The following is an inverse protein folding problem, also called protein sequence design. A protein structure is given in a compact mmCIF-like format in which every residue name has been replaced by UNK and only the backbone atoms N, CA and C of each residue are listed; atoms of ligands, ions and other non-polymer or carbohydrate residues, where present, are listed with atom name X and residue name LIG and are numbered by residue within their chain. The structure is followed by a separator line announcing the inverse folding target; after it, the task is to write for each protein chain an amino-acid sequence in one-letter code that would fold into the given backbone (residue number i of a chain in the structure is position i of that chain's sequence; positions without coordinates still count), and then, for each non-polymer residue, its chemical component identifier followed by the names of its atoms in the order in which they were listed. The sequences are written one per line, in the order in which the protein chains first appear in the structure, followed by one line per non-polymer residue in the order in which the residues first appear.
data_IF_863928020439
#
_entry.id   IF_863928020439
#
_cell.length_a   1.000
_cell.length_b   1.000
_cell.length_c   1.000
_cell.angle_alpha   90.00
_cell.angle_beta   90.00
_cell.angle_gamma   90.00
#
_symmetry.space_group_name_H-M   'P 1'
#
loop_
_entity.id
_entity.type
_entity.pdbx_description
1 polymer ?
#
# COMPACT_ATOMS: atom_id res chain seq x y z
N UNK A 1 9.83 -5.55 -1.54
CA UNK A 1 9.40 -5.12 -2.80
C UNK A 1 8.27 -4.90 -3.34
N UNK A 2 7.09 -3.89 -3.10
CA UNK A 2 6.05 -3.91 -3.44
C UNK A 2 5.90 -2.52 -4.20
N UNK A 3 7.00 -2.59 -5.44
CA UNK A 3 6.53 -2.14 -6.79
C UNK A 3 5.18 -3.03 -7.45
N UNK A 4 3.87 -2.84 -7.85
CA UNK A 4 3.50 -3.53 -8.71
C UNK A 4 3.92 -3.93 -10.22
N UNK A 5 4.44 -4.82 -10.71
CA UNK A 5 4.62 -5.27 -11.79
C UNK A 5 4.38 -4.38 -12.78
N UNK A 6 5.81 -3.68 -13.33
CA UNK A 6 5.45 -2.56 -14.30
C UNK A 6 6.24 -1.02 -13.76
N UNK A 7 6.50 -0.65 -12.23
CA UNK A 7 7.05 0.23 -11.89
C UNK A 7 8.55 0.18 -11.27
N UNK A 8 9.55 0.45 -12.55
CA UNK A 8 10.89 0.11 -11.90
C UNK A 8 10.77 1.65 -10.85
N UNK A 9 11.34 1.69 -9.36
CA UNK A 9 11.15 2.74 -8.53
C UNK A 9 12.50 3.23 -8.55
N UNK A 10 12.23 4.81 -8.95
CA UNK A 10 13.69 5.68 -9.29
C UNK A 10 13.71 6.36 -8.01
N UNK A 11 14.94 6.54 -7.51
CA UNK A 11 15.37 7.01 -6.18
C UNK A 11 16.34 8.40 -6.66
N UNK A 12 16.41 8.86 -5.82
CA UNK A 12 17.31 10.42 -6.26
C UNK A 12 18.94 9.45 -5.18
N UNK A 13 19.54 9.17 -6.26
CA UNK A 13 21.57 8.82 -5.77
C UNK A 13 22.09 10.04 -4.98
N UNK A 14 22.93 9.86 -4.58
CA UNK A 14 23.85 10.98 -3.57
C UNK A 14 24.31 12.51 -4.73
N UNK A 15 24.35 11.50 -6.06
CA UNK A 15 25.46 12.63 -7.25
C UNK A 15 23.96 13.37 -7.31
N UNK A 16 22.71 13.27 -6.98
CA UNK A 16 21.56 13.72 -7.67
C UNK A 16 20.98 13.26 -8.74
N UNK A 17 21.38 12.32 -9.40
CA UNK A 17 20.81 11.56 -10.53
C UNK A 17 19.84 10.18 -10.05
N UNK A 18 18.73 10.21 -11.18
CA UNK A 18 18.13 9.10 -10.85
C UNK A 18 18.91 7.37 -10.54
N UNK A 19 18.46 7.03 -9.65
CA UNK A 19 18.96 5.74 -9.91
C UNK A 19 18.03 4.55 -9.68
N UNK A 20 18.26 3.17 -10.10
CA UNK A 20 16.84 2.09 -9.85
C UNK A 20 17.34 1.43 -9.00
N UNK A 21 16.52 1.39 -7.91
CA UNK A 21 16.71 0.65 -6.37
C UNK A 21 17.20 -0.73 -6.49
N UNK A 22 16.64 -1.44 -7.78
CA UNK A 22 17.12 -2.96 -8.07
C UNK A 22 18.46 -3.87 -8.20
N UNK A 23 19.22 -2.33 -8.77
CA UNK A 23 20.59 -2.91 -8.92
C UNK A 23 21.87 -1.76 -8.26
N UNK A 24 21.57 -1.92 -7.12
CA UNK A 24 22.33 -0.71 -6.13
C UNK A 24 22.65 -1.57 -5.00
N UNK A 25 23.87 -1.14 -4.63
CA UNK A 25 24.74 -2.08 -3.02
C UNK A 25 23.85 -2.21 -2.10
N UNK A 26 23.12 -1.44 -1.83
CA UNK A 26 21.56 -1.40 -0.69
C UNK A 26 20.50 -2.77 -0.97
N UNK A 27 20.96 -3.32 -2.58
CA UNK A 27 19.52 -4.34 -2.62
C UNK A 27 20.73 -5.57 -2.33
N UNK A 28 21.60 -5.59 -2.52
CA UNK A 28 22.63 -6.68 -2.53
C UNK A 28 22.69 -6.56 -0.77
N UNK A 29 22.80 -6.03 0.04
CA UNK A 29 22.51 -5.85 1.44
C UNK A 29 21.66 -6.88 1.57
N UNK A 30 20.40 -6.03 1.10
CA UNK A 30 18.91 -6.70 1.82
C UNK A 30 19.07 -8.41 1.06
N UNK A 31 18.96 -8.17 -0.10
CA UNK A 31 19.66 -9.71 -0.57
C UNK A 31 20.10 -10.83 -0.15
N UNK A 32 21.16 -10.22 0.61
CA UNK A 32 22.01 -11.22 1.47
C UNK A 32 21.49 -11.31 2.85
N UNK A 33 20.75 -10.30 3.64
CA UNK A 33 19.91 -10.78 4.44
C UNK A 33 18.89 -11.91 4.49
N UNK A 34 17.94 -11.72 3.39
CA UNK A 34 17.13 -12.46 2.93
C UNK A 34 17.51 -13.60 2.33
N UNK A 35 18.71 -14.38 2.02
CA UNK A 35 19.44 -15.28 1.58
C UNK A 35 19.96 -15.96 3.19
N UNK A 36 20.35 -15.26 3.79
CA UNK A 36 20.37 -15.94 5.61
C UNK A 36 18.71 -16.26 6.13
N UNK A 37 17.76 -15.57 6.14
CA UNK A 37 16.70 -15.62 6.46
C UNK A 37 16.10 -17.15 6.33
N UNK A 38 16.36 -17.12 4.32
CA UNK A 38 15.58 -18.30 3.66
C UNK A 38 16.54 -19.47 4.31
N UNK A 39 17.93 -19.30 4.47
CA UNK A 39 18.76 -20.43 4.76
C UNK A 39 18.38 -20.73 6.27
N UNK A 40 18.17 -20.05 7.17
CA UNK A 40 17.74 -20.38 8.84
C UNK A 40 16.35 -20.63 9.14
N UNK A 41 15.28 -21.19 7.84
CA UNK A 41 14.44 -21.46 7.51
C UNK A 41 13.01 -20.36 8.46
N UNK A 42 13.57 -18.96 8.19
CA UNK A 42 12.61 -17.82 8.23
C UNK A 42 11.56 -17.60 7.55
N UNK A 43 11.91 -18.12 6.33
CA UNK A 43 11.38 -17.62 5.27
C UNK A 43 10.73 -19.40 4.57
N UNK A 44 9.75 -19.44 4.30
CA UNK A 44 9.10 -20.65 3.68
C UNK A 44 10.05 -21.20 2.53
N UNK A 45 10.07 -22.58 2.27
CA UNK A 45 10.60 -22.83 1.56
C UNK A 45 10.32 -22.51 -0.25
N UNK A 46 9.18 -22.65 -0.24
CA UNK A 46 8.04 -22.68 -1.57
C UNK A 46 7.71 -21.42 -1.64
N UNK A 47 8.31 -20.50 -0.93
CA UNK A 47 7.92 -19.11 -1.17
C UNK A 47 8.07 -18.28 -2.82
N UNK A 48 8.53 -18.75 -3.45
CA UNK A 48 8.76 -18.43 -4.58
C UNK A 48 7.57 -18.75 -5.85
N UNK A 49 7.10 -20.10 -5.36
CA UNK A 49 5.61 -20.35 -6.20
C UNK A 49 4.15 -19.72 -5.59
N UNK A 50 4.11 -19.32 -4.41
CA UNK A 50 3.24 -18.48 -3.48
C UNK A 50 2.73 -17.30 -4.27
N UNK A 51 1.26 -17.24 -4.95
CA UNK A 51 0.43 -16.41 -4.72
C UNK A 51 0.07 -15.36 -3.55
N UNK A 52 -0.29 -14.42 -3.85
CA UNK A 52 -1.11 -13.68 -2.44
C UNK A 52 -2.08 -14.51 -1.95
N UNK A 53 -3.22 -15.77 -2.56
CA UNK A 53 -4.11 -16.32 -2.21
C UNK A 53 -3.25 -17.24 -1.53
N UNK A 54 -2.51 -18.18 -2.09
CA UNK A 54 -1.59 -18.99 -1.42
C UNK A 54 -0.58 -18.39 0.33
N UNK A 55 -0.38 -17.42 0.17
CA UNK A 55 -0.07 -16.61 1.36
C UNK A 55 -1.29 -16.35 2.38
N UNK A 56 -1.79 -15.94 2.17
CA UNK A 56 -3.24 -16.31 2.58
C UNK A 56 -3.82 -17.60 3.28
N UNK A 57 -3.84 -18.48 2.72
CA UNK A 57 -4.11 -19.83 3.27
C UNK A 57 -3.22 -20.02 4.00
N UNK A 58 -1.61 -19.65 3.67
CA UNK A 58 -0.38 -20.20 4.75
C UNK A 58 -0.85 -18.80 6.25
N UNK A 59 -1.49 -17.89 6.12
CA UNK A 59 -1.26 -17.38 7.25
C UNK A 59 -3.01 -17.65 8.37
N UNK A 60 -4.24 -18.04 7.40
CA UNK A 60 -5.11 -18.40 7.99
C UNK A 60 -4.94 -20.10 8.50
N UNK A 61 -3.96 -20.87 8.16
CA UNK A 61 -3.60 -21.99 8.06
C UNK A 61 -2.24 -22.09 9.84
N UNK A 62 -2.33 -20.95 10.19
CA UNK A 62 -0.95 -20.53 11.59
C UNK A 62 0.46 -21.24 10.82
N UNK A 63 0.65 -21.09 9.95
CA UNK A 63 2.46 -21.25 9.16
C UNK A 63 2.96 -20.31 9.24
N UNK A 64 2.17 -18.79 9.00
CA UNK A 64 3.41 -18.12 8.50
C UNK A 64 2.78 -17.12 10.09
N UNK A 65 4.05 -16.41 10.98
CA UNK A 65 3.27 -15.30 12.37
C UNK A 65 3.99 -13.79 11.66
N UNK A 66 4.55 -13.87 10.42
CA UNK A 66 4.55 -12.11 9.86
C UNK A 66 4.73 -12.37 8.36
N UNK A 67 3.94 -11.37 7.69
CA UNK A 67 4.45 -11.19 6.27
C UNK A 67 4.18 -9.84 5.67
N UNK A 68 4.75 -9.42 4.74
CA UNK A 68 4.72 -7.76 3.85
C UNK A 68 3.49 -7.95 3.12
N UNK A 69 2.99 -6.79 3.40
CA UNK A 69 1.70 -6.74 3.04
C UNK A 69 1.51 -5.43 3.37
N UNK A 70 -0.11 -5.07 2.70
CA UNK A 70 -0.77 -3.58 1.92
C UNK A 70 -1.32 -3.47 3.54
N UNK A 71 -1.90 -2.01 3.92
CA UNK A 71 -2.38 -1.75 4.73
C UNK A 71 -4.33 -2.67 4.91
N UNK A 72 -4.89 -2.98 3.78
CA UNK A 72 -6.13 -3.70 3.42
C UNK A 72 -6.14 -5.24 4.04
N UNK A 73 -4.85 -5.62 4.35
CA UNK A 73 -4.32 -7.37 5.20
C UNK A 73 -5.29 -7.53 5.95
N UNK A 74 -5.68 -6.46 6.51
CA UNK A 74 -6.82 -6.52 7.69
C UNK A 74 -8.15 -6.58 7.21
N UNK A 75 -8.50 -6.47 6.27
CA UNK A 75 -9.58 -7.05 5.44
C UNK A 75 -9.86 -8.71 4.95
N UNK A 76 -8.88 -8.67 4.73
CA UNK A 76 -8.39 -10.61 4.33
C UNK A 76 -6.70 -10.65 3.94
N UNK A 77 -6.50 -11.46 4.85
CA UNK A 77 -6.78 -13.04 4.91
C UNK A 77 -6.98 -12.89 6.71
N UNK A 78 -6.39 -11.36 7.27
CA UNK A 78 -6.67 -11.82 9.23
C UNK A 78 -7.76 -11.67 9.60
N UNK A 79 -9.04 -11.42 9.31
CA UNK A 79 -9.85 -11.74 10.14
C UNK A 79 -10.46 -13.14 9.95
N UNK A 80 -10.07 -13.97 8.73
CA UNK A 80 -10.27 -15.28 9.28
C UNK A 80 -9.59 -16.31 9.98
N UNK A 81 -7.79 -15.80 9.89
CA UNK A 81 -7.19 -16.31 10.60
C UNK A 81 -7.32 -15.90 12.11
N UNK A 82 -7.97 -14.69 12.41
CA UNK A 82 -8.46 -14.04 13.97
C UNK A 82 -9.83 -15.45 14.49
N UNK A 83 -10.58 -15.85 13.55
CA UNK A 83 -11.52 -16.26 13.88
C UNK A 83 -11.18 -17.81 14.22
N UNK A 84 -10.67 -18.28 13.37
CA UNK A 84 -9.53 -19.69 13.79
C UNK A 84 -9.06 -19.61 14.97
N UNK A 85 -8.46 -18.74 14.78
CA UNK A 85 -7.85 -18.72 15.91
C UNK A 85 -7.58 -17.54 17.10
N UNK A 86 -9.05 -17.15 17.75
CA UNK A 86 -9.34 -15.78 18.84
C UNK A 86 -7.69 -15.62 19.50
N UNK A 87 -7.12 -16.26 19.97
CA UNK A 87 -5.42 -15.82 20.52
C UNK A 87 -4.71 -15.22 19.58
N UNK A 88 -4.56 -15.47 18.45
CA UNK A 88 -4.27 -14.41 17.23
C UNK A 88 -3.95 -13.16 17.46
N UNK A 89 -2.87 -12.39 17.80
CA UNK A 89 -2.91 -10.68 17.97
C UNK A 89 -1.92 -10.34 16.77
N UNK A 90 -2.89 -10.25 15.73
CA UNK A 90 -2.13 -9.38 14.31
C UNK A 90 -1.85 -7.90 14.54
N UNK A 91 -0.76 -7.69 14.31
CA UNK A 91 -0.17 -5.86 14.68
C UNK A 91 0.15 -5.19 13.12
N UNK A 92 0.49 -4.44 12.69
CA UNK A 92 0.84 -3.98 11.96
C UNK A 92 2.47 -3.23 12.33
N UNK A 93 3.90 -3.09 11.87
CA UNK A 93 4.78 -3.02 12.26
C UNK A 93 5.11 -1.67 10.94
N UNK A 94 5.88 -0.66 11.35
CA UNK A 94 7.15 -0.51 10.10
C UNK A 94 7.91 -0.75 9.96
N UNK A 95 8.35 -1.25 8.14
CA UNK A 95 9.39 -1.53 7.55
C UNK A 95 10.44 -1.14 8.94
N UNK A 96 11.75 -2.95 9.18
CA UNK A 96 12.73 -2.53 10.08
C UNK A 96 13.71 -1.90 9.20
N UNK A 97 14.35 -1.28 10.00
CA UNK A 97 15.78 -0.93 9.37
C UNK A 97 17.25 -1.52 9.90
N UNK A 98 17.82 -1.75 9.17
CA UNK A 98 19.51 -2.17 9.89
C UNK A 98 20.25 -0.91 10.47
N UNK A 99 19.81 0.02 10.21
CA UNK A 99 20.46 1.46 10.56
C UNK A 99 19.79 2.56 9.78
N UNK A 100 19.80 4.12 10.11
CA UNK A 100 19.31 4.55 9.52
C UNK A 100 17.70 5.63 9.79
N UNK A 101 16.82 6.14 8.86
CA UNK A 101 15.53 6.61 9.07
C UNK A 101 15.23 5.62 7.78
N UNK A 102 13.77 4.81 8.31
CA UNK A 102 13.18 4.20 7.27
C UNK A 102 12.51 5.39 6.43
N UNK A 103 12.24 5.11 5.31
CA UNK A 103 11.57 5.59 4.11
C UNK A 103 10.26 4.46 3.45
N UNK A 104 9.00 5.20 3.77
CA UNK A 104 8.35 4.17 3.06
C UNK A 104 7.48 4.92 1.77
N UNK A 105 7.56 4.71 0.55
CA UNK A 105 7.50 4.59 -0.35
C UNK A 105 5.60 4.95 -0.52
N UNK A 106 5.50 6.14 -0.92
CA UNK A 106 3.77 6.70 -1.68
C UNK A 106 4.06 6.12 -3.17
N UNK A 107 3.09 5.31 -3.60
CA UNK A 107 3.16 5.26 -5.45
C UNK A 107 2.26 6.08 -5.79
N UNK A 108 2.22 6.61 -7.06
CA UNK A 108 1.40 7.45 -7.68
C UNK A 108 -0.12 7.15 -7.51
N UNK A 109 -0.94 7.64 -6.64
CA UNK A 109 -1.99 7.06 -6.85
C UNK A 109 -3.10 7.09 -7.93
N UNK A 110 -2.45 6.66 -8.80
CA UNK A 110 -3.08 6.69 -10.32
C UNK A 110 -3.18 4.91 -10.58
N UNK A 111 -4.22 4.32 -10.26
CA UNK A 111 -3.94 2.88 -10.82
C UNK A 111 -5.19 2.73 -12.07
N UNK A 112 -5.68 3.52 -12.68
CA UNK A 112 -6.38 4.17 -13.98
C UNK A 112 -6.15 5.32 -14.52
N UNK A 113 -6.46 5.42 -15.96
CA UNK A 113 -6.79 6.32 -16.31
C UNK A 113 -8.27 6.26 -17.28
N UNK A 114 -9.38 7.22 -17.09
CA UNK A 114 -10.23 6.77 -18.31
C UNK A 114 -10.01 7.94 -19.73
N UNK A 115 -10.16 7.34 -20.70
CA UNK A 115 -10.00 7.73 -21.92
C UNK A 115 -11.31 8.06 -23.08
N UNK A 116 -11.70 9.03 -23.47
CA UNK A 116 -12.79 8.96 -23.93
C UNK A 116 -12.32 8.69 -25.54
N UNK A 117 -12.72 8.28 -26.48
CA UNK A 117 -12.21 8.00 -28.17
C UNK A 117 -12.87 8.93 -28.57
N UNK A 118 -11.42 9.62 -29.86
CA UNK A 118 -12.14 10.66 -30.77
C UNK A 118 -13.38 10.03 -31.25
N UNK A 119 -14.16 11.10 -31.37
CA UNK A 119 -15.34 11.41 -32.19
C UNK A 119 -16.37 10.72 -31.57
N UNK A 120 -16.34 10.43 -29.84
CA UNK A 120 -17.26 10.08 -29.12
C UNK A 120 -18.39 11.06 -29.28
N UNK A 121 -20.00 10.68 -29.64
CA UNK A 121 -21.00 11.92 -29.25
C UNK A 121 -21.02 12.74 -28.22
N UNK A 122 -20.68 12.22 -26.72
CA UNK A 122 -20.98 12.42 -25.98
C UNK A 122 -19.71 12.82 -25.19
N UNK A 123 -18.57 13.22 -24.90
CA UNK A 123 -17.13 13.23 -24.97
C UNK A 123 -17.17 14.39 -23.51
N UNK A 124 -18.44 14.62 -23.03
CA UNK A 124 -18.79 15.44 -21.98
C UNK A 124 -18.89 14.31 -20.80
N UNK A 125 -19.73 13.62 -21.52
CA UNK A 125 -20.37 12.92 -20.15
C UNK A 125 -19.01 11.87 -18.97
N UNK A 126 -18.19 11.92 -19.64
CA UNK A 126 -17.17 11.05 -18.88
C UNK A 126 -17.01 12.10 -17.30
N UNK A 127 -16.72 13.82 -17.84
CA UNK A 127 -16.43 14.84 -17.01
C UNK A 127 -17.75 14.85 -15.91
N UNK A 128 -19.05 14.81 -16.56
CA UNK A 128 -20.14 14.88 -16.24
C UNK A 128 -20.17 14.01 -15.09
N UNK A 129 -19.99 12.32 -14.86
CA UNK A 129 -20.27 11.30 -14.47
C UNK A 129 -18.88 11.32 -13.26
N UNK A 130 -17.79 11.89 -13.17
CA UNK A 130 -16.45 12.22 -12.66
C UNK A 130 -17.12 13.55 -11.52
N UNK A 131 -17.55 14.17 -12.22
CA UNK A 131 -18.07 15.40 -11.18
C UNK A 131 -19.17 14.91 -10.26
N UNK A 132 -19.97 14.34 -11.07
CA UNK A 132 -21.23 13.93 -10.10
C UNK A 132 -20.91 12.45 -9.42
N UNK A 133 -19.97 11.76 -9.22
CA UNK A 133 -19.67 11.13 -8.39
C UNK A 133 -18.52 11.90 -7.21
N UNK A 134 -17.49 13.03 -7.14
CA UNK A 134 -16.84 13.31 -6.29
C UNK A 134 -18.20 14.50 -5.47
N UNK A 135 -19.42 14.93 -6.81
CA UNK A 135 -20.07 15.75 -5.71
C UNK A 135 -20.63 14.36 -4.36
N UNK A 136 -21.30 13.61 -5.07
CA UNK A 136 -21.57 12.39 -4.00
C UNK A 136 -21.19 11.49 -3.09
N UNK A 137 -20.01 11.52 -3.73
CA UNK A 137 -18.80 10.11 -3.04
C UNK A 137 -18.76 11.17 -1.56
N UNK A 138 -18.38 12.45 -1.42
CA UNK A 138 -17.07 13.05 -0.96
C UNK A 138 -17.46 13.69 0.19
N UNK A 139 -17.56 13.42 1.40
CA UNK A 139 -18.78 14.23 2.11
C UNK A 139 -17.43 15.52 2.68
N UNK A 140 -16.94 16.09 2.18
CA UNK A 140 -16.18 17.44 2.15
C UNK A 140 -17.09 18.21 1.24
N UNK A 141 -17.92 17.30 0.43
CA UNK A 141 -18.93 18.55 -0.64
C UNK A 141 -19.98 19.02 -0.49
N UNK A 142 -20.67 19.88 -0.73
CA UNK A 142 -21.94 19.97 -0.04
C UNK A 142 -22.81 19.41 -0.28
N UNK A 143 -23.27 18.40 -1.69
CA UNK A 143 -23.82 17.93 -1.97
C UNK A 143 -23.94 16.19 -1.79
N UNK A 144 -22.96 15.95 -0.66
CA UNK A 144 -22.49 14.58 -0.16
C UNK A 144 -23.99 13.69 0.29
N UNK A 145 -24.18 12.95 -0.39
CA UNK A 145 -24.79 11.69 -0.28
C UNK A 145 -24.20 9.95 0.44
N UNK A 146 -24.91 10.10 1.56
CA UNK A 146 -24.49 8.84 2.70
C UNK A 146 -24.88 7.55 1.91
N UNK A 147 -25.47 7.97 1.41
CA UNK A 147 -25.62 5.96 0.36
C UNK A 147 -24.99 5.62 -0.53
N UNK A 148 -23.30 6.42 -0.92
CA UNK A 148 -22.55 6.27 -1.69
C UNK A 148 -21.57 5.32 -0.24
N UNK A 149 -21.60 5.24 0.34
CA UNK A 149 -20.77 4.83 1.62
C UNK A 149 -21.37 3.88 2.35
N UNK A 150 -22.85 3.47 2.72
CA UNK A 150 -23.87 2.74 3.13
C UNK A 150 -23.34 3.65 4.78
N UNK A 151 -23.70 4.70 4.69
CA UNK A 151 -23.49 5.50 6.00
C UNK A 151 -24.96 5.09 7.07
N UNK A 152 -24.47 5.95 8.07
CA UNK A 152 -24.95 5.09 9.43
C UNK A 152 -26.84 5.32 9.40
N UNK A 153 -27.11 5.25 8.41
CA UNK A 153 -28.79 5.27 8.18
C UNK A 153 -29.38 3.97 7.03
N UNK A 154 -28.53 3.21 7.31
CA UNK A 154 -28.54 2.95 6.09
C UNK A 154 -29.06 1.33 5.91
N UNK A 155 -30.42 0.38 5.29
CA UNK A 155 -30.19 -0.82 5.28
C UNK A 155 -29.60 -1.89 5.48
N UNK A 156 -29.55 -2.56 5.98
CA UNK A 156 -28.33 -4.34 5.81
C UNK A 156 -28.23 -4.82 4.47
N UNK A 157 -29.24 -4.54 3.26
CA UNK A 157 -29.03 -4.96 2.03
C UNK A 157 -28.61 -3.78 1.15
N UNK A 158 -28.31 -3.10 1.45
CA UNK A 158 -27.52 -1.88 0.52
C UNK A 158 -26.21 -2.33 0.00
N UNK A 159 -26.18 -1.80 -1.31
CA UNK A 159 -25.09 -1.88 -1.76
C UNK A 159 -23.74 -0.43 -1.91
N UNK A 160 -22.69 -0.28 -1.53
CA UNK A 160 -21.98 0.98 -2.08
C UNK A 160 -22.24 1.57 -3.20
N UNK A 161 -22.94 2.41 -3.01
CA UNK A 161 -23.56 3.06 -5.12
C UNK A 161 -22.01 3.60 -5.20
N UNK A 162 -20.91 3.69 -4.88
CA UNK A 162 -19.60 4.30 -4.84
C UNK A 162 -18.79 2.96 -5.95
N UNK A 163 -19.38 1.92 -5.94
CA UNK A 163 -18.80 1.11 -6.84
C UNK A 163 -19.52 0.84 -8.04
N UNK A 164 -20.50 1.61 -8.29
CA UNK A 164 -21.44 1.34 -9.72
C UNK A 164 -21.19 2.87 -10.80
N UNK A 165 -20.30 3.70 -10.20
CA UNK A 165 -19.66 4.47 -11.19
C UNK A 165 -19.08 4.30 -12.12
N UNK A 166 -18.95 4.10 -13.02
CA UNK A 166 -17.77 3.81 -14.68
C UNK A 166 -16.71 4.37 -14.24
N UNK A 167 -16.85 5.79 -13.39
CA UNK A 167 -15.68 6.71 -13.46
C UNK A 167 -15.85 7.16 -12.07
N UNK A 168 -14.67 6.73 -11.40
CA UNK A 168 -14.09 7.23 -9.99
C UNK A 168 -12.62 7.67 -9.59
N UNK A 169 -12.62 9.07 -8.77
CA UNK A 169 -11.62 9.05 -8.15
C UNK A 169 -12.02 9.80 -6.62
N UNK A 170 -10.96 9.33 -5.57
CA UNK A 170 -11.35 9.47 -4.14
C UNK A 170 -10.54 10.37 -3.88
N UNK A 171 -10.69 10.82 -2.90
CA UNK A 171 -9.80 11.87 -1.93
C UNK A 171 -8.64 11.23 -1.42
N UNK A 172 -7.03 11.35 -1.86
CA UNK A 172 -6.28 11.23 -1.73
C UNK A 172 -6.29 10.91 -0.49
N UNK A 173 -6.09 11.67 0.70
CA UNK A 173 -6.13 11.31 2.14
C UNK A 173 -7.45 11.08 3.03
N UNK A 174 -8.08 10.62 2.26
CA UNK A 174 -9.87 10.20 3.07
C UNK A 174 -8.96 8.87 4.09
N UNK A 175 -8.71 8.29 4.03
CA UNK A 175 -8.09 7.07 5.18
C UNK A 175 -6.67 7.66 6.14
N UNK A 176 -6.16 8.74 5.74
CA UNK A 176 -5.42 9.03 6.86
C UNK A 176 -6.04 10.40 7.68
N UNK A 177 -7.22 10.88 7.11
CA UNK A 177 -8.24 11.40 7.41
C UNK A 177 -9.40 10.99 8.45
N UNK A 178 -9.74 9.80 8.28
CA UNK A 178 -10.17 9.01 9.28
C UNK A 178 -9.22 8.50 10.50
N UNK A 179 -8.15 7.86 10.16
CA UNK A 179 -7.46 8.01 10.73
C UNK A 179 -7.35 8.79 12.71
N UNK A 180 -7.05 9.39 11.73
CA UNK A 180 -6.85 11.42 12.82
C UNK A 180 -8.03 11.48 13.58
N UNK A 181 -8.91 11.23 12.70
CA UNK A 181 -10.36 11.69 13.80
C UNK A 181 -10.45 10.71 14.87
N UNK A 182 -10.33 9.41 14.20
CA UNK A 182 -10.00 8.37 15.77
C UNK A 182 -9.51 8.59 16.68
N UNK A 183 -8.06 8.92 16.30
CA UNK A 183 -7.14 9.25 17.29
C UNK A 183 -8.26 10.62 18.23
N UNK A 184 -7.85 11.61 17.76
CA UNK A 184 -8.71 12.70 18.11
C UNK A 184 -9.18 12.59 19.13
N UNK A 185 -10.81 11.53 18.93
CA UNK A 185 -11.86 11.25 19.19
C UNK A 185 -11.53 10.30 20.93
N UNK A 186 -10.33 9.50 20.34
CA UNK A 186 -10.10 8.96 22.05
C UNK A 186 -9.32 9.83 22.86
N UNK A 187 -8.83 10.91 22.50
CA UNK A 187 -8.78 11.98 23.62
C UNK A 187 -9.74 12.32 23.89
N UNK A 188 -10.19 13.09 22.87
CA UNK A 188 -11.21 14.45 23.23
C UNK A 188 -12.70 13.76 23.70
N UNK A 189 -12.91 12.62 23.38
CA UNK A 189 -14.26 11.95 23.15
C UNK A 189 -15.31 12.57 22.86
N UNK A 190 -14.87 13.78 22.06
CA UNK A 190 -16.37 14.35 21.71
C UNK A 190 -16.27 14.40 20.16
N UNK A 191 -17.51 13.81 19.75
CA UNK A 191 -17.86 13.29 18.15
C UNK A 191 -17.85 14.56 17.27
N UNK A 192 -17.36 15.61 17.42
CA UNK A 192 -17.58 16.82 16.79
C UNK A 192 -15.80 16.71 15.88
N UNK A 193 -14.91 15.82 17.37
CA UNK A 193 -13.56 15.64 16.11
C UNK A 193 -13.06 14.83 15.07
N UNK A 194 -14.41 14.17 14.86
CA UNK A 194 -14.35 13.30 13.98
C UNK A 194 -14.68 13.66 12.43
N UNK A 195 -13.45 13.09 11.40
CA UNK A 195 -13.20 13.72 10.07
C UNK A 195 -14.82 13.35 9.31
N UNK A 196 -15.00 13.96 8.66
CA UNK A 196 -16.09 14.11 7.19
C UNK A 196 -17.03 12.65 7.10
N UNK A 197 -15.61 11.59 7.15
CA UNK A 197 -16.37 10.31 6.67
C UNK A 197 -16.93 9.91 8.02
N UNK A 198 -16.53 10.01 9.20
CA UNK A 198 -17.08 9.14 10.20
C UNK A 198 -17.79 9.94 11.11
N UNK A 199 -18.18 11.30 11.18
CA UNK A 199 -18.59 12.06 12.07
C UNK A 199 -20.46 11.71 11.52
N UNK A 200 -20.85 11.42 12.50
CA UNK A 200 -22.14 10.90 12.82
C UNK A 200 -22.12 9.79 12.31
N UNK A 201 -21.50 9.07 12.10
CA UNK A 201 -21.47 7.44 12.74
C UNK A 201 -21.84 6.83 13.54
N UNK A 202 -23.24 6.37 13.85
CA UNK A 202 -23.21 5.74 15.47
C UNK A 202 -22.97 4.09 15.58
N UNK A 203 -22.57 3.41 14.47
CA UNK A 203 -22.05 2.10 14.88
C UNK A 203 -20.09 2.07 14.61
N UNK A 204 -19.76 3.85 14.08
CA UNK A 204 -18.66 4.17 14.23
C UNK A 204 -18.03 4.26 15.73
N UNK A 205 -18.87 5.63 16.48
CA UNK A 205 -18.73 5.81 17.61
C UNK A 205 -18.65 4.42 18.50
N UNK A 206 -19.85 3.89 18.67
CA UNK A 206 -20.10 2.60 18.98
C UNK A 206 -19.20 1.72 19.32
N UNK A 207 -18.31 1.72 17.91
CA UNK A 207 -16.93 1.08 17.79
C UNK A 207 -15.71 1.40 18.60
N UNK A 208 -15.64 2.57 18.42
CA UNK A 208 -14.61 3.69 19.30
C UNK A 208 -14.57 3.21 21.01
N UNK A 209 -16.25 3.71 21.72
CA UNK A 209 -16.56 3.32 22.54
C UNK A 209 -16.14 2.30 23.47
N UNK A 210 -16.28 1.51 22.92
CA UNK A 210 -16.19 -0.01 23.15
C UNK A 210 -14.74 -0.46 22.55
N UNK A 211 -14.05 -0.12 22.20
CA UNK A 211 -12.63 -0.29 21.60
C UNK A 211 -11.84 0.39 22.85
N UNK A 212 -11.80 1.73 23.39
CA UNK A 212 -10.94 2.48 23.85
C UNK A 212 -11.47 2.46 25.72
N UNK A 213 -10.63 1.85 26.36
CA UNK A 213 -10.22 2.19 27.24
C UNK A 213 -9.26 3.13 28.16
N UNK A 214 -9.41 4.54 28.46
CA UNK A 214 -8.67 5.04 29.15
C UNK A 214 -8.78 6.46 28.37
N UNK A 215 -7.99 7.39 28.53
CA UNK A 215 -7.90 8.99 28.46
C UNK A 215 -6.71 8.99 27.33
N UNK A 216 -5.54 8.01 27.45
CA UNK A 216 -4.05 7.83 26.79
C UNK A 216 -4.27 7.33 25.61
N UNK A 217 -5.40 6.98 24.98
CA UNK A 217 -5.46 7.00 23.42
C UNK A 217 -4.85 5.46 22.87
N UNK A 218 -4.95 4.69 23.90
CA UNK A 218 -3.95 3.31 23.31
C UNK A 218 -5.27 2.41 23.59
N UNK A 219 -6.57 2.04 22.69
CA UNK A 219 -7.38 1.14 22.70
C UNK A 219 -6.76 -0.46 22.50
N UNK A 220 -7.99 -0.71 23.23
CA UNK A 220 -7.59 -2.58 23.56
C UNK A 220 -7.64 -3.37 22.31
N UNK A 221 -6.34 -3.28 21.48
CA UNK A 221 -6.64 -4.65 20.61
C UNK A 221 -6.47 -5.87 21.10
N UNK A 222 -6.62 -6.40 22.41
CA UNK A 222 -6.77 -7.53 22.54
C UNK A 222 -8.25 -8.11 23.25
N UNK A 223 -9.45 -7.38 22.96
CA UNK A 223 -10.58 -7.63 23.41
C UNK A 223 -11.68 -7.43 22.21
N UNK A 224 -11.34 -7.12 21.28
CA UNK A 224 -12.43 -7.03 20.10
C UNK A 224 -12.02 -7.66 18.75
N UNK A 225 -12.13 -8.88 19.17
CA UNK A 225 -12.00 -9.88 18.05
C UNK A 225 -13.86 -10.20 17.71
N UNK A 226 -14.27 -9.12 17.40
CA UNK A 226 -16.11 -9.33 17.10
C UNK A 226 -16.03 -8.67 15.37
N UNK A 227 -17.12 -8.52 14.45
CA UNK A 227 -16.83 -7.86 12.78
C UNK A 227 -16.08 -6.65 12.84
N UNK A 228 -16.29 -6.15 14.11
CA UNK A 228 -15.92 -4.46 13.47
C UNK A 228 -13.94 -4.56 14.12
N UNK A 229 -13.59 -5.63 14.18
CA UNK A 229 -11.98 -5.58 14.32
C UNK A 229 -11.58 -5.10 12.78
N UNK A 230 -11.64 -5.72 11.57
CA UNK A 230 -10.81 -5.20 10.18
C UNK A 230 -10.89 -3.77 10.42
N UNK A 231 -11.98 -2.85 10.47
CA UNK A 231 -11.89 -1.62 10.86
C UNK A 231 -10.87 -0.72 11.71
N UNK A 232 -11.28 -1.31 13.07
CA UNK A 232 -10.51 -0.98 13.81
C UNK A 232 -8.78 -1.21 13.42
N UNK A 233 -8.46 -2.40 13.12
CA UNK A 233 -6.89 -2.46 12.91
C UNK A 233 -6.74 -1.85 11.19
N UNK A 234 -7.25 -1.49 10.54
CA UNK A 234 -7.25 -0.61 9.73
C UNK A 234 -6.59 1.11 10.02
N UNK A 235 -7.62 2.14 10.85
CA UNK A 235 -7.79 3.03 10.92
C UNK A 235 -7.93 3.34 12.66
N UNK A 236 -7.68 2.98 13.66
CA UNK A 236 -7.73 2.93 14.55
C UNK A 236 -6.22 3.22 14.83
N UNK A 237 -6.11 3.70 16.49
CA UNK A 237 -5.05 4.28 16.90
C UNK A 237 -3.76 3.11 16.85
N UNK A 238 -4.01 2.02 16.60
CA UNK A 238 -2.82 0.85 16.64
C UNK A 238 -3.21 -0.10 15.20
N UNK A 239 -3.88 0.75 14.16
CA UNK A 239 -4.23 0.09 13.06
C UNK A 239 -3.16 0.10 12.29
N UNK A 240 -3.31 -0.39 11.02
CA UNK A 240 -2.18 0.64 9.90
C UNK A 240 -1.85 1.45 9.66
N UNK A 241 -2.94 2.21 9.31
CA UNK A 241 -3.07 3.99 9.79
C UNK A 241 -1.91 4.56 10.49
N UNK A 242 -1.92 4.42 12.15
CA UNK A 242 -0.86 4.56 12.61
C UNK A 242 0.66 4.30 12.53
N UNK A 243 1.11 3.29 11.60
CA UNK A 243 2.26 3.38 11.11
C UNK A 243 2.30 4.78 9.88
N UNK A 244 1.60 4.55 8.65
CA UNK A 244 1.52 5.22 7.94
C UNK A 244 1.49 7.31 8.39
N UNK A 245 0.50 6.58 9.60
CA UNK A 245 1.01 8.04 9.97
C UNK A 245 2.40 8.76 10.85
N UNK A 246 2.59 7.51 11.51
CA UNK A 246 4.23 7.65 11.87
C UNK A 246 5.14 8.21 10.63
N UNK A 247 4.90 7.66 9.50
CA UNK A 247 5.69 7.72 8.44
C UNK A 247 5.50 9.49 8.06
N UNK A 248 4.09 10.05 7.59
CA UNK A 248 4.15 11.47 7.09
C UNK A 248 4.29 12.65 8.34
N UNK A 249 4.38 11.86 9.71
CA UNK A 249 4.64 13.37 10.59
C UNK A 249 5.79 12.93 10.41
N UNK A 250 6.95 11.89 10.14
CA UNK A 250 8.12 11.96 10.63
C UNK A 250 8.74 12.21 9.19
N UNK A 251 8.03 12.54 8.32
CA UNK A 251 8.72 13.30 6.71
C UNK A 251 9.51 11.83 6.17
N UNK A 252 9.06 10.81 6.38
CA UNK A 252 8.98 9.70 5.87
C UNK A 252 9.06 9.24 4.74
N UNK A 253 8.06 9.65 4.20
CA UNK A 253 7.43 9.55 2.56
C UNK A 253 7.94 9.83 1.32
N UNK A 254 8.34 8.84 0.72
CA UNK A 254 9.13 9.22 -0.44
C UNK A 254 8.20 9.04 -1.79
N UNK A 255 8.45 9.87 -2.47
CA UNK A 255 7.56 10.07 -4.02
C UNK A 255 8.05 9.40 -4.94
N UNK A 256 7.41 9.02 -5.73
CA UNK A 256 8.17 8.31 -7.14
C UNK A 256 8.80 9.68 -8.31
N UNK A 257 9.98 9.16 -8.57
CA UNK A 257 10.89 10.59 -8.94
C UNK A 257 10.69 10.40 -10.55
N UNK A 258 10.44 9.63 -11.35
CA UNK A 258 10.00 8.93 -12.50
C UNK A 258 8.54 9.02 -12.51
N UNK A 259 8.40 9.78 -13.32
CA UNK A 259 6.70 9.72 -13.35
C UNK A 259 6.20 10.20 -15.17
N UNK A 260 7.01 10.24 -16.15
CA UNK A 260 6.92 10.69 -17.01
C UNK A 260 6.41 9.24 -18.44
N UNK A 261 5.93 9.81 -19.26
CA UNK A 261 5.78 8.01 -20.18
C UNK A 261 6.69 7.38 -20.45
N UNK A 262 6.37 6.12 -21.06
CA UNK A 262 7.73 5.14 -20.58
C UNK A 262 8.74 5.26 -21.79
N UNK A 263 10.10 5.57 -21.44
CA UNK A 263 11.30 5.50 -22.65
C UNK A 263 11.30 4.58 -23.63
N UNK A 264 11.69 4.81 -25.06
CA UNK A 264 11.78 3.93 -25.72
C UNK A 264 12.12 2.53 -25.26
N UNK A 265 13.26 2.48 -24.72
CA UNK A 265 14.03 1.57 -24.70
C UNK A 265 12.54 0.48 -22.89
N UNK A 266 12.42 1.40 -22.40
CA UNK A 266 11.34 0.51 -21.05
C UNK A 266 10.37 -0.07 -22.21
N UNK A 267 9.67 0.69 -23.52
CA UNK A 267 8.90 0.10 -23.94
C UNK A 267 9.04 -1.28 -24.96
N UNK A 268 10.43 -1.39 -25.28
CA UNK A 268 11.26 -2.35 -25.70
C UNK A 268 12.06 -3.54 -25.02
N UNK A 269 12.30 -2.91 -23.69
CA UNK A 269 12.44 -3.90 -23.02
C UNK A 269 12.65 -4.33 -21.40
N UNK A 270 11.50 -3.80 -20.75
CA UNK A 270 11.40 -3.22 -19.41
C UNK A 270 10.74 -4.78 -18.78
N UNK A 271 9.67 -5.75 -20.09
CA UNK A 271 8.99 -7.00 -19.33
C UNK A 271 10.56 -8.05 -19.09
N UNK A 272 11.38 -7.81 -19.96
CA UNK A 272 12.55 -8.63 -20.38
C UNK A 272 13.78 -8.46 -18.47
N UNK A 273 13.81 -7.14 -18.31
CA UNK A 273 14.65 -6.89 -17.26
C UNK A 273 13.66 -7.12 -15.78
N UNK A 274 12.70 -6.54 -16.10
CA UNK A 274 11.73 -7.56 -14.61
C UNK A 274 11.64 -8.73 -14.58
N UNK A 275 11.44 -9.62 -15.77
CA UNK A 275 12.17 -11.55 -15.40
C UNK A 275 13.16 -11.59 -15.08
N UNK A 276 14.62 -10.45 -15.55
CA UNK A 276 15.86 -11.04 -14.72
C UNK A 276 15.87 -10.57 -13.71
N UNK A 277 15.38 -9.54 -13.18
CA UNK A 277 15.20 -8.71 -11.62
C UNK A 277 14.61 -10.20 -11.00
N UNK A 278 13.10 -10.78 -11.05
CA UNK A 278 12.66 -11.64 -10.04
C UNK A 278 13.37 -12.62 -10.18
N UNK A 279 13.74 -13.24 -11.08
CA UNK A 279 14.50 -14.63 -11.47
C UNK A 279 15.90 -14.67 -10.72
N UNK A 280 16.48 -13.62 -10.75
CA UNK A 280 18.17 -13.40 -10.02
C UNK A 280 17.68 -12.91 -8.27
N UNK A 281 16.81 -12.11 -8.21
CA UNK A 281 16.50 -11.64 -6.66
C UNK A 281 15.87 -13.32 -5.95
N UNK A 282 15.37 -13.92 -6.37
CA UNK A 282 14.61 -15.69 -6.18
C UNK A 282 15.98 -16.33 -5.76
N UNK A 283 17.19 -16.04 -7.15
CA UNK A 283 17.84 -17.51 -6.97
C UNK A 283 19.05 -16.94 -5.42
N UNK A 284 19.10 -15.79 -5.42
CA UNK A 284 20.12 -14.68 -4.61
C UNK A 284 19.08 -15.68 -3.17
N UNK A 285 18.08 -15.16 -3.27
CA UNK A 285 17.26 -15.79 -1.52
C UNK A 285 17.42 -17.25 -1.55
N UNK A 286 16.94 -17.84 -2.68
CA UNK A 286 17.51 -19.47 -2.51
C UNK A 286 18.77 -19.83 -2.05
N UNK A 287 19.61 -18.87 -2.05
CA UNK A 287 21.37 -19.55 -2.48
C UNK A 287 21.73 -20.18 -3.69
N UNK A 288 20.80 -20.33 -4.42
CA UNK A 288 20.88 -21.18 -5.76
C UNK A 288 22.17 -20.04 -6.97
N UNK A 289 21.96 -18.47 -6.95
CA UNK A 289 22.68 -17.96 -7.52
C UNK A 289 23.51 -17.23 -5.85
N UNK A 290 25.07 -17.60 -5.63
CA UNK A 290 25.70 -16.81 -4.32
C UNK A 290 25.35 -15.22 -4.32
N UNK A 291 25.17 -15.04 -3.87
CA UNK A 291 25.15 -13.22 -3.49
C UNK A 291 26.27 -12.54 -3.82
N UNK A 292 27.49 -13.03 -3.73
CA UNK A 292 29.06 -12.58 -4.14
C UNK A 292 28.98 -12.25 -6.16
N UNK A 293 27.85 -12.76 -6.64
CA UNK A 293 27.30 -12.81 -8.00
C UNK A 293 26.73 -11.26 -8.58
N UNK A 294 25.78 -10.38 -7.57
CA UNK A 294 24.94 -9.67 -7.47
C UNK A 294 25.93 -8.74 -8.53
N UNK A 295 27.19 -8.39 -8.34
CA UNK A 295 27.62 -7.55 -9.42
C UNK A 295 27.62 -8.00 -10.84
N UNK A 296 28.08 -9.05 -11.20
CA UNK A 296 27.29 -9.59 -12.71
C UNK A 296 26.13 -9.30 -13.30
N UNK A 297 25.12 -9.97 -12.02
CA UNK A 297 23.66 -9.00 -12.29
C UNK A 297 23.75 -8.17 -12.53
N UNK A 298 24.07 -7.04 -12.29
CA UNK A 298 24.15 -5.77 -12.22
C UNK A 298 24.68 -5.25 -13.78
N UNK A 299 25.69 -5.88 -14.40
CA UNK A 299 26.53 -5.52 -15.35
C UNK A 299 25.43 -6.85 -16.85
N UNK A 300 24.94 -7.32 -16.26
CA UNK A 300 23.88 -8.71 -17.12
C UNK A 300 22.42 -7.84 -17.71
N UNK A 301 22.14 -6.66 -16.56
CA UNK A 301 20.78 -5.90 -16.68
C UNK A 301 21.51 -5.02 -17.35
N UNK A 302 22.09 -4.11 -16.94
CA UNK A 302 22.79 -2.49 -18.11
C UNK A 302 22.88 -3.56 -19.24
N UNK A 303 23.80 -4.61 -19.68
CA UNK A 303 23.64 -5.03 -20.94
C UNK A 303 22.51 -5.26 -21.64
N UNK A 304 21.76 -5.59 -21.04
CA UNK A 304 20.27 -5.88 -21.56
C UNK A 304 19.09 -4.71 -21.84
N UNK A 305 19.93 -2.70 -21.93
CA UNK A 305 19.26 -2.28 -21.77
C UNK A 305 19.00 -1.16 -20.46
N UNK A 306 19.44 -1.85 -19.55
CA UNK A 306 19.00 -1.39 -17.86
C UNK A 306 19.54 -0.21 -18.33
N UNK A 307 21.10 -0.03 -18.40
CA UNK A 307 21.57 1.41 -18.45
C UNK A 307 20.83 2.59 -19.57
N UNK A 308 20.68 1.92 -20.83
CA UNK A 308 19.68 2.68 -21.74
C UNK A 308 18.18 3.64 -21.01
N UNK A 309 17.82 2.76 -20.16
CA UNK A 309 16.67 3.50 -19.60
C UNK A 309 17.40 4.37 -18.33
N UNK A 310 18.31 3.47 -17.76
CA UNK A 310 18.74 4.83 -16.85
C UNK A 310 19.46 6.13 -17.08
N UNK A 311 19.90 5.94 -18.65
CA UNK A 311 20.02 7.45 -19.45
C UNK A 311 19.04 7.92 -19.87
N UNK A 312 18.01 7.37 -19.75
CA UNK A 312 17.06 7.99 -21.13
C UNK A 312 15.91 8.79 -19.77
N UNK A 313 15.96 7.80 -18.48
CA UNK A 313 15.06 8.81 -17.46
C UNK A 313 15.67 10.09 -16.83
N UNK A 314 17.29 9.78 -16.37
CA UNK A 314 17.61 11.08 -16.00
C UNK A 314 17.92 12.22 -17.39
N UNK A 315 17.84 11.69 -18.55
CA UNK A 315 17.84 12.64 -19.89
C UNK A 315 16.62 13.59 -19.25
N UNK A 316 15.44 12.63 -19.43
CA UNK A 316 14.11 13.35 -18.96
C UNK A 316 13.99 14.15 -17.52
N UNK A 317 14.49 14.06 -16.48
CA UNK A 317 14.65 14.46 -15.55
C UNK A 317 15.26 15.84 -15.51
N UNK A 318 16.52 15.86 -16.52
CA UNK A 318 17.40 17.03 -16.78
C UNK A 318 16.25 18.18 -17.68
N UNK A 319 15.35 17.49 -17.73
CA UNK A 319 14.47 18.11 -19.32
C UNK A 319 13.56 18.56 -18.50
N UNK A 320 13.29 18.28 -16.84
CA UNK A 320 11.85 19.42 -16.25
C UNK A 320 12.32 20.20 -15.49
#
# INVERSE_FOLDING_TARGET
MTGSPGNLLWNKGSDGKLILGYVQPEAKTALGKLAEMYKSGYIEKDFAVKDVGKVGESVVSEKIGMFYGLHWNVFSPLPSAVQKNPAADWRPYPIPTAGGTVTAENLLGVTNFFVVKKGAKHPEAAIKILNYFLQKQNPLSPDYDPRYHNGPQYPEGSHNEYKYSPIFAFHPQQNILIHKGYVEYGKARDPEVLSAWNRGSQPDIELLENGYNGTDGEGKAAGVKTEIWPGWMWSGPIGAYSVVNGYLENKQIVEPLFYGAPTPTMTAKQSTLEKLILENYTKFIMGVRPIGEFEQFVKDFDSLGGADIAKEVNDWAAAQ
#
